data_IF_445972462304
#
_entry.id   IF_445972462304
#
_cell.length_a   1.000
_cell.length_b   1.000
_cell.length_c   1.000
_cell.angle_alpha   90.00
_cell.angle_beta   90.00
_cell.angle_gamma   90.00
#
_symmetry.space_group_name_H-M   'P 1'
#
loop_
_entity.id
_entity.type
_entity.pdbx_description
1 polymer ?
#
# COMPACT_ATOMS: atom_id res chain seq x y z
N UNK A 1 -25.21 6.84 -2.69
CA UNK A 1 -24.33 7.47 -3.47
C UNK A 1 -25.06 9.05 -3.86
N UNK A 2 -24.11 10.17 -3.52
CA UNK A 2 -24.83 11.49 -3.37
C UNK A 2 -23.83 12.25 -4.33
N UNK A 3 -24.55 13.18 -5.39
CA UNK A 3 -23.18 13.88 -6.06
C UNK A 3 -24.23 14.93 -6.30
N UNK A 4 -23.11 16.02 -6.35
CA UNK A 4 -23.29 17.47 -6.09
C UNK A 4 -22.68 17.98 -7.43
N UNK A 5 -23.08 18.35 -8.05
CA UNK A 5 -22.50 19.06 -9.54
C UNK A 5 -22.49 20.46 -9.64
N UNK A 6 -21.70 20.77 -10.18
CA UNK A 6 -21.99 22.30 -10.86
C UNK A 6 -21.68 22.10 -12.50
N UNK A 7 -22.32 22.76 -13.07
CA UNK A 7 -22.11 23.11 -14.53
C UNK A 7 -21.94 24.52 -15.07
N UNK A 8 -20.93 24.58 -15.94
CA UNK A 8 -20.93 26.00 -16.46
C UNK A 8 -20.75 25.93 -18.19
N UNK A 9 -21.57 26.94 -19.17
CA UNK A 9 -21.86 26.76 -20.27
C UNK A 9 -20.43 27.45 -20.42
N UNK A 10 -19.77 27.08 -21.38
CA UNK A 10 -18.66 28.12 -22.18
C UNK A 10 -18.62 27.58 -23.69
N UNK A 11 -18.08 28.34 -24.26
CA UNK A 11 -17.66 28.76 -25.70
C UNK A 11 -17.57 27.33 -26.44
N UNK A 12 -16.90 25.95 -26.25
CA UNK A 12 -16.82 25.17 -26.59
C UNK A 12 -17.61 24.23 -26.28
N UNK A 13 -18.38 24.09 -25.09
CA UNK A 13 -19.19 23.38 -24.43
C UNK A 13 -19.49 23.36 -23.27
N UNK A 14 -19.77 22.35 -22.28
CA UNK A 14 -20.05 22.65 -20.29
C UNK A 14 -19.26 21.98 -19.96
N UNK A 15 -18.69 22.91 -18.67
CA UNK A 15 -17.25 22.40 -17.93
C UNK A 15 -18.50 21.27 -16.67
N UNK A 16 -18.48 20.47 -16.31
CA UNK A 16 -18.46 19.74 -15.35
C UNK A 16 -17.79 19.37 -13.87
N UNK A 17 -18.22 20.07 -13.74
CA UNK A 17 -17.18 19.99 -11.69
C UNK A 17 -18.70 19.30 -10.75
N UNK A 18 -17.97 18.39 -10.04
CA UNK A 18 -18.34 17.32 -9.25
C UNK A 18 -17.92 17.15 -8.30
N UNK A 19 -18.55 16.76 -6.79
CA UNK A 19 -17.79 15.82 -5.92
C UNK A 19 -18.79 14.84 -5.64
N UNK A 20 -18.36 13.21 -5.53
CA UNK A 20 -19.45 12.23 -5.35
C UNK A 20 -19.13 11.91 -4.29
N UNK A 21 -20.07 11.26 -3.23
CA UNK A 21 -20.13 10.55 -2.41
C UNK A 21 -20.48 9.08 -2.36
N UNK A 22 -19.37 8.02 -2.29
CA UNK A 22 -20.31 7.02 -2.07
C UNK A 22 -19.27 6.03 -1.04
N UNK A 23 -20.45 4.70 -0.56
CA UNK A 23 -19.82 3.47 -0.03
C UNK A 23 -19.44 2.47 -0.77
N UNK A 24 -18.22 1.70 -0.38
CA UNK A 24 -17.55 0.62 -1.35
C UNK A 24 -17.37 -0.69 -0.58
N UNK A 25 -18.08 -1.66 -0.79
CA UNK A 25 -18.13 -2.82 -0.20
C UNK A 25 -16.92 -3.80 -0.47
N UNK A 26 -16.33 -4.54 0.30
CA UNK A 26 -14.99 -5.06 0.18
C UNK A 26 -14.79 -6.68 1.04
N UNK A 27 -13.55 -6.83 1.07
CA UNK A 27 -12.63 -7.73 1.74
C UNK A 27 -11.41 -7.25 2.56
N UNK A 28 -11.16 -7.71 3.52
CA UNK A 28 -9.82 -7.37 4.25
C UNK A 28 -8.79 -8.30 3.57
N UNK A 29 -8.05 -7.65 2.86
CA UNK A 29 -6.45 -8.53 1.98
C UNK A 29 -6.22 -9.75 3.18
N UNK A 30 -5.94 -9.09 4.25
CA UNK A 30 -5.17 -10.25 5.26
C UNK A 30 -6.37 -11.17 6.40
N UNK A 31 -7.71 -10.66 6.51
CA UNK A 31 -8.60 -12.29 7.02
C UNK A 31 -9.62 -12.48 6.28
N UNK A 32 -10.20 -11.60 5.15
CA UNK A 32 -11.58 -11.56 4.37
C UNK A 32 -12.19 -11.56 5.14
N UNK A 33 -12.41 -10.84 6.17
CA UNK A 33 -13.53 -10.06 6.76
C UNK A 33 -14.28 -8.41 6.28
N UNK A 34 -15.42 -8.36 5.47
CA UNK A 34 -15.82 -7.60 5.17
C UNK A 34 -15.30 -6.22 5.76
N UNK A 35 -15.46 -5.22 4.21
CA UNK A 35 -14.82 -3.91 4.79
C UNK A 35 -15.64 -3.17 4.03
N UNK A 36 -16.33 -1.86 4.65
CA UNK A 36 -17.05 -0.80 4.07
C UNK A 36 -16.01 0.05 4.05
N UNK A 37 -15.85 0.71 3.18
CA UNK A 37 -15.14 1.94 2.77
C UNK A 37 -16.11 3.57 2.12
N UNK A 38 -16.08 4.35 3.24
CA UNK A 38 -16.72 5.71 2.71
C UNK A 38 -15.61 6.46 1.58
N UNK A 39 -16.44 6.68 0.40
CA UNK A 39 -15.11 7.54 -0.63
C UNK A 39 -16.10 8.69 -0.81
N UNK A 40 -15.02 10.06 -1.13
CA UNK A 40 -15.82 11.12 -1.32
C UNK A 40 -14.25 11.47 -2.22
N UNK A 41 -15.20 11.46 -3.78
CA UNK A 41 -14.14 11.95 -5.17
C UNK A 41 -14.30 12.80 -5.42
N UNK A 42 -13.69 14.05 -5.86
CA UNK A 42 -13.82 15.07 -6.97
C UNK A 42 -13.56 15.06 -8.17
N UNK A 43 -14.19 15.08 -9.14
CA UNK A 43 -14.04 15.04 -10.34
C UNK A 43 -14.71 16.16 -11.37
N UNK A 44 -13.65 16.45 -12.61
CA UNK A 44 -13.89 17.67 -13.05
C UNK A 44 -13.53 17.07 -14.99
N UNK A 45 -14.58 17.49 -15.67
CA UNK A 45 -14.71 17.27 -16.94
C UNK A 45 -15.11 18.18 -18.44
N UNK A 46 -14.86 18.31 -19.31
CA UNK A 46 -15.29 19.26 -20.05
C UNK A 46 -15.93 18.26 -21.43
N UNK A 47 -17.58 18.42 -21.59
CA UNK A 47 -17.94 17.90 -22.84
C UNK A 47 -18.21 19.16 -23.46
N UNK A 48 -17.82 18.62 -24.87
CA UNK A 48 -17.65 19.50 -26.12
C UNK A 48 -19.11 19.31 -26.80
N UNK A 49 -19.57 20.74 -27.44
CA UNK A 49 -20.52 20.38 -28.43
C UNK A 49 -20.48 20.08 -29.82
N UNK A 50 -21.35 19.26 -30.20
CA UNK A 50 -21.04 17.95 -31.36
C UNK A 50 -20.87 19.42 -32.91
N UNK A 51 -20.75 20.48 -32.46
CA UNK A 51 -20.69 21.93 -33.48
C UNK A 51 -19.57 22.39 -32.98
N UNK A 52 -18.53 22.11 -32.18
CA UNK A 52 -18.02 23.35 -31.57
C UNK A 52 -16.34 22.46 -32.60
N UNK A 53 -15.68 21.32 -32.70
CA UNK A 53 -15.25 20.93 -33.38
C UNK A 53 -14.64 21.30 -34.62
N UNK A 54 -15.98 21.81 -35.38
CA UNK A 54 -15.97 23.01 -36.44
C UNK A 54 -16.31 24.17 -36.68
N UNK A 55 -15.78 24.65 -35.42
CA UNK A 55 -16.02 26.29 -35.20
C UNK A 55 -14.66 26.93 -35.19
N UNK A 56 -13.57 26.06 -35.14
CA UNK A 56 -12.14 26.64 -34.58
C UNK A 56 -11.38 25.77 -35.69
N UNK A 57 -11.48 25.27 -36.45
CA UNK A 57 -10.25 24.20 -37.23
C UNK A 57 -10.81 24.35 -38.40
N UNK A 58 -10.08 24.96 -39.23
CA UNK A 58 -10.20 24.89 -40.92
C UNK A 58 -9.87 23.35 -41.33
N UNK A 59 -10.67 22.49 -41.50
CA UNK A 59 -10.31 21.51 -42.89
C UNK A 59 -8.81 21.67 -43.50
N UNK A 60 -7.96 21.88 -43.06
CA UNK A 60 -6.68 22.17 -43.61
C UNK A 60 -5.96 20.92 -43.29
N UNK A 61 -5.93 19.98 -44.15
CA UNK A 61 -5.50 18.65 -44.74
C UNK A 61 -5.01 17.65 -43.70
N UNK A 62 -6.10 16.80 -44.32
CA UNK A 62 -5.43 15.36 -43.70
C UNK A 62 -3.94 14.93 -43.94
N UNK A 63 -3.30 15.50 -43.06
CA UNK A 63 -1.61 15.00 -42.54
C UNK A 63 -1.45 15.43 -41.11
N UNK A 64 -1.07 14.29 -40.34
CA UNK A 64 0.32 14.18 -39.37
C UNK A 64 -0.01 15.57 -37.99
N UNK A 65 -1.96 15.21 -37.41
CA UNK A 65 -1.49 16.18 -36.20
C UNK A 65 -3.06 15.21 -35.17
N UNK A 66 -3.16 13.80 -35.41
CA UNK A 66 -4.40 13.45 -34.93
C UNK A 66 -4.08 12.91 -33.28
N UNK A 67 -3.67 14.13 -32.46
CA UNK A 67 -2.69 13.61 -31.46
C UNK A 67 -3.97 14.92 -30.28
N UNK A 68 -4.64 15.45 -30.51
CA UNK A 68 -5.25 16.53 -29.85
C UNK A 68 -7.02 16.61 -29.76
N UNK A 69 -7.58 15.94 -30.35
CA UNK A 69 -8.96 15.81 -30.49
C UNK A 69 -9.43 13.69 -29.68
N UNK A 70 -8.64 13.48 -28.89
CA UNK A 70 -8.58 12.15 -28.49
C UNK A 70 -8.88 12.05 -26.97
N UNK A 71 -9.23 13.74 -26.33
CA UNK A 71 -9.93 13.93 -25.10
C UNK A 71 -10.84 14.45 -24.90
N UNK A 72 -11.61 14.82 -25.45
CA UNK A 72 -12.83 15.69 -25.37
C UNK A 72 -14.13 14.57 -25.74
N UNK A 73 -14.89 15.06 -24.51
CA UNK A 73 -16.25 13.80 -24.49
C UNK A 73 -17.42 14.61 -25.07
N UNK A 74 -17.71 14.33 -26.21
CA UNK A 74 -19.04 14.77 -26.88
C UNK A 74 -20.44 14.83 -26.18
N UNK A 75 -20.93 16.21 -26.26
CA UNK A 75 -22.35 16.13 -25.32
C UNK A 75 -23.33 15.56 -26.44
N UNK A 76 -24.08 13.90 -25.98
CA UNK A 76 -24.67 13.55 -26.82
C UNK A 76 -26.51 13.82 -26.79
N UNK A 77 -27.06 14.18 -27.38
CA UNK A 77 -28.33 14.91 -27.55
C UNK A 77 -28.90 15.88 -26.48
N UNK A 78 -27.90 17.04 -25.89
CA UNK A 78 -27.85 17.68 -24.67
C UNK A 78 -27.61 16.71 -23.31
N UNK A 79 -27.77 15.93 -23.60
CA UNK A 79 -26.66 14.36 -22.09
C UNK A 79 -25.29 14.90 -21.84
N UNK A 80 -24.75 14.51 -21.08
CA UNK A 80 -23.73 13.87 -20.52
C UNK A 80 -23.74 13.02 -20.16
N UNK A 81 -22.95 11.84 -20.23
CA UNK A 81 -22.73 10.78 -19.52
C UNK A 81 -21.76 10.74 -18.41
N UNK A 82 -21.98 10.56 -17.27
CA UNK A 82 -20.91 10.50 -16.15
C UNK A 82 -20.61 9.18 -15.65
N UNK A 83 -21.08 7.80 -15.99
CA UNK A 83 -20.75 7.10 -15.30
C UNK A 83 -19.44 6.82 -15.96
N UNK A 84 -18.80 7.25 -17.34
CA UNK A 84 -17.11 6.70 -17.29
C UNK A 84 -16.36 7.65 -16.35
N UNK A 85 -16.43 8.82 -16.01
CA UNK A 85 -16.12 9.48 -15.41
C UNK A 85 -15.78 9.39 -13.40
N UNK A 86 -17.34 9.05 -13.24
CA UNK A 86 -17.60 8.50 -11.77
C UNK A 86 -16.79 7.27 -11.66
N UNK A 87 -16.52 6.14 -12.54
CA UNK A 87 -16.06 4.92 -12.35
C UNK A 87 -14.69 5.33 -12.14
N UNK A 88 -13.92 6.33 -13.37
CA UNK A 88 -12.46 6.28 -13.01
C UNK A 88 -12.04 7.35 -11.73
N UNK A 89 -12.91 8.45 -11.34
CA UNK A 89 -12.64 8.92 -10.16
C UNK A 89 -12.49 7.48 -9.15
N UNK A 90 -13.90 6.87 -9.16
CA UNK A 90 -14.32 5.64 -8.01
C UNK A 90 -12.95 5.15 -7.78
N UNK A 91 -12.78 4.32 -9.13
CA UNK A 91 -11.72 2.97 -9.26
C UNK A 91 -10.11 3.73 -8.76
N UNK A 92 -9.73 4.87 -9.39
CA UNK A 92 -8.59 5.68 -8.69
C UNK A 92 -8.73 5.63 -7.40
N UNK A 93 -9.45 5.82 -6.17
CA UNK A 93 -9.71 6.19 -5.08
C UNK A 93 -9.72 5.21 -4.34
N UNK A 94 -9.80 4.16 -4.99
CA UNK A 94 -9.47 2.57 -3.92
C UNK A 94 -8.59 2.14 -3.41
N UNK A 95 -8.40 1.99 -2.00
CA UNK A 95 -7.07 1.61 -1.91
C UNK A 95 -6.93 -0.10 -2.56
N UNK A 96 -5.56 -0.01 -3.01
CA UNK A 96 -5.04 -1.00 -3.42
C UNK A 96 -5.17 -2.59 -2.71
N UNK A 97 -5.28 -2.34 -1.01
CA UNK A 97 -5.10 -2.56 0.09
C UNK A 97 -5.97 -2.55 0.75
N UNK A 98 -7.26 -3.07 0.90
CA UNK A 98 -8.42 -2.87 1.86
C UNK A 98 -8.23 -3.65 3.25
N UNK A 99 -7.86 -3.07 4.31
CA UNK A 99 -7.72 -3.90 5.72
C UNK A 99 -9.10 -3.38 6.45
N UNK A 100 -9.45 -4.17 7.49
CA UNK A 100 -10.41 -3.91 8.45
C UNK A 100 -10.55 -3.57 9.75
N UNK A 101 -9.67 -3.47 9.78
CA UNK A 101 -8.17 -2.46 10.82
C UNK A 101 -7.27 -2.29 10.90
N UNK A 102 -6.29 -1.21 11.20
CA UNK A 102 -4.72 -1.38 10.80
C UNK A 102 -3.71 -2.21 11.40
N UNK A 103 -4.18 -2.60 12.48
CA UNK A 103 -3.27 -3.62 13.18
C UNK A 103 -4.57 -4.99 12.87
N UNK A 104 -4.71 -5.64 11.58
CA UNK A 104 -5.16 -6.28 11.36
C UNK A 104 -4.28 -7.82 11.03
N UNK A 105 -4.29 -8.79 12.37
CA UNK A 105 -3.51 -9.56 12.10
C UNK A 105 -3.34 -10.58 11.17
N UNK A 106 -4.30 -10.99 10.17
CA UNK A 106 -4.48 -11.42 8.96
C UNK A 106 -5.12 -13.27 9.44
N UNK A 107 -5.01 -13.96 8.29
CA UNK A 107 -5.09 -15.38 8.36
C UNK A 107 -3.34 -15.48 8.45
N UNK A 108 -3.46 -17.55 9.31
CA UNK A 108 -2.14 -17.90 8.90
C UNK A 108 -1.97 -18.85 7.90
N UNK A 109 -0.37 -18.77 7.44
CA UNK A 109 -0.42 -18.81 5.99
C UNK A 109 -0.10 -20.35 5.99
N UNK A 110 -0.14 -20.78 6.77
CA UNK A 110 0.00 -22.62 6.99
C UNK A 110 -1.55 -23.11 6.89
N UNK A 111 -2.79 -22.48 7.49
CA UNK A 111 -3.93 -23.38 7.83
C UNK A 111 -4.76 -22.47 7.43
N UNK A 112 -4.81 -21.30 7.50
CA UNK A 112 -6.06 -20.04 7.81
C UNK A 112 -6.72 -19.70 8.57
N UNK A 113 -6.36 -20.02 9.45
CA UNK A 113 -6.82 -19.71 11.05
C UNK A 113 -6.60 -18.17 11.30
N UNK A 114 -7.80 -17.41 11.88
CA UNK A 114 -8.09 -16.25 11.94
C UNK A 114 -7.04 -15.93 13.42
N UNK A 115 -5.77 -14.94 13.00
CA UNK A 115 -4.87 -14.27 14.75
C UNK A 115 -5.60 -13.59 15.02
N UNK A 116 -6.39 -12.59 14.32
CA UNK A 116 -7.55 -11.64 14.98
C UNK A 116 -8.14 -12.46 16.46
N UNK A 117 -8.58 -13.42 16.23
CA UNK A 117 -9.01 -14.28 17.18
C UNK A 117 -8.51 -15.52 18.09
N UNK A 118 -7.10 -16.11 17.47
CA UNK A 118 -6.01 -16.40 18.23
C UNK A 118 -4.82 -16.28 17.61
N UNK A 119 -4.04 -15.29 18.47
CA UNK A 119 -2.97 -14.23 18.51
C UNK A 119 -1.67 -15.25 18.53
N UNK A 120 -1.82 -16.53 19.53
CA UNK A 120 -0.93 -17.51 19.82
C UNK A 120 -0.93 -18.39 18.94
N UNK A 121 -1.77 -18.22 18.10
CA UNK A 121 -1.68 -19.90 17.22
C UNK A 121 -0.10 -19.69 16.16
N UNK A 122 0.46 -20.57 15.90
CA UNK A 122 1.59 -20.62 15.36
C UNK A 122 1.95 -22.65 14.74
N UNK A 123 2.85 -22.59 13.70
CA UNK A 123 2.85 -24.07 13.25
C UNK A 123 4.38 -24.28 13.66
N UNK A 124 4.92 -25.03 14.51
CA UNK A 124 6.37 -25.75 14.00
C UNK A 124 6.28 -26.68 13.08
N UNK A 125 6.28 -26.10 12.09
CA UNK A 125 7.02 -26.94 10.57
C UNK A 125 8.11 -26.62 10.36
N UNK A 126 8.86 -27.94 10.41
CA UNK A 126 10.19 -28.13 10.02
C UNK A 126 10.04 -28.35 8.92
N UNK A 127 10.74 -27.48 7.62
CA UNK A 127 10.54 -28.05 6.12
C UNK A 127 11.35 -29.13 5.72
N UNK A 128 10.99 -29.91 5.12
CA UNK A 128 11.46 -31.30 5.25
C UNK A 128 13.45 -31.35 4.45
N UNK A 129 13.36 -30.51 3.64
CA UNK A 129 15.19 -30.43 3.27
C UNK A 129 15.78 -30.42 4.55
N UNK A 130 15.39 -29.70 5.48
CA UNK A 130 16.42 -28.62 6.94
C UNK A 130 15.69 -30.07 7.64
N UNK A 131 14.95 -30.92 7.61
CA UNK A 131 14.65 -32.01 9.00
C UNK A 131 15.92 -32.83 9.41
N UNK A 132 16.86 -32.90 8.57
CA UNK A 132 18.33 -33.28 8.68
C UNK A 132 19.06 -32.60 9.79
N UNK A 133 19.04 -31.49 9.89
CA UNK A 133 19.38 -30.60 10.94
C UNK A 133 19.19 -30.03 12.46
N UNK A 134 18.02 -31.05 12.46
CA UNK A 134 17.03 -30.66 13.82
C UNK A 134 18.13 -31.45 15.26
N UNK A 135 19.02 -32.25 14.32
CA UNK A 135 19.55 -33.05 15.47
C UNK A 135 21.29 -32.07 15.60
N UNK A 136 21.42 -30.87 15.47
CA UNK A 136 22.09 -29.89 15.67
C UNK A 136 21.95 -28.67 15.94
N UNK A 137 20.69 -28.42 16.24
CA UNK A 137 20.02 -27.54 17.01
C UNK A 137 20.38 -27.50 18.69
N UNK A 138 20.67 -29.05 19.33
CA UNK A 138 20.88 -29.18 20.32
C UNK A 138 22.38 -28.97 20.78
N UNK A 139 23.00 -29.00 19.55
CA UNK A 139 24.65 -28.83 20.30
C UNK A 139 25.21 -27.17 19.82
N UNK A 140 24.09 -26.37 19.75
CA UNK A 140 24.20 -24.90 18.97
C UNK A 140 24.18 -24.19 20.74
N UNK A 141 23.74 -24.56 21.65
CA UNK A 141 23.68 -23.93 22.73
C UNK A 141 23.95 -24.92 24.18
N UNK A 142 25.33 -24.92 23.81
CA UNK A 142 26.42 -24.96 25.47
C UNK A 142 27.60 -24.49 25.25
N UNK A 143 27.82 -23.38 24.99
CA UNK A 143 28.87 -23.12 25.12
C UNK A 143 29.46 -21.42 25.57
N UNK A 144 28.69 -20.68 26.41
CA UNK A 144 28.70 -19.48 27.32
C UNK A 144 29.17 -19.72 28.80
N UNK A 145 29.77 -20.65 29.27
CA UNK A 145 30.65 -21.04 30.35
C UNK A 145 31.46 -21.15 30.38
N UNK A 146 32.86 -20.90 30.47
CA UNK A 146 34.02 -20.88 30.51
C UNK A 146 34.96 -19.69 30.36
N UNK A 147 35.19 -18.71 31.05
CA UNK A 147 36.68 -18.93 32.11
C UNK A 147 36.87 -16.90 32.30
N UNK A 148 36.39 -16.77 33.36
CA UNK A 148 37.20 -15.66 34.28
C UNK A 148 37.00 -16.12 36.05
N UNK A 149 37.49 -17.02 36.43
CA UNK A 149 37.90 -17.34 37.50
C UNK A 149 39.53 -17.54 38.12
N UNK A 150 40.66 -16.11 37.78
CA UNK A 150 41.79 -15.95 38.55
C UNK A 150 41.75 -15.41 39.70
N UNK A 151 41.93 -16.38 41.03
CA UNK A 151 42.26 -15.56 42.14
C UNK A 151 43.43 -15.95 42.00
N UNK A 152 44.23 -15.16 41.80
CA UNK A 152 45.96 -15.14 42.37
C UNK A 152 46.38 -13.63 42.80
N UNK A 153 45.81 -14.11 44.34
CA UNK A 153 46.42 -12.79 45.40
C UNK A 153 48.36 -12.53 44.71
N UNK A 154 49.22 -11.31 45.08
CA UNK A 154 49.42 -11.08 45.86
C UNK A 154 49.98 -9.53 45.65
N UNK A 155 49.70 -8.31 46.81
CA UNK A 155 50.55 -7.34 46.63
C UNK A 155 51.32 -6.67 47.70
N UNK A 156 52.37 -6.94 47.12
CA UNK A 156 53.24 -6.01 48.06
C UNK A 156 54.56 -4.98 47.61
N UNK A 157 54.71 -3.69 47.69
CA UNK A 157 55.70 -2.97 46.80
C UNK A 157 56.57 -2.39 47.49
N UNK A 158 58.06 -2.82 47.30
CA UNK A 158 59.25 -1.98 47.55
C UNK A 158 60.21 -2.60 49.21
N UNK A 159 61.27 -2.85 48.51
CA UNK A 159 62.07 -1.85 48.59
C UNK A 159 63.95 -2.11 48.45
N UNK A 160 64.59 -0.90 47.31
CA UNK A 160 66.11 -0.92 47.20
C UNK A 160 67.15 -1.26 48.53
N UNK A 161 67.96 -1.87 48.43
CA UNK A 161 69.24 -1.56 49.20
C UNK A 161 70.35 -2.44 49.01
N UNK A 162 71.32 -2.47 48.27
CA UNK A 162 72.85 -1.62 48.14
C UNK A 162 73.20 -2.92 49.33
N UNK A 163 74.50 -3.37 48.23
CA UNK A 163 76.36 -3.72 48.74
C UNK A 163 76.42 -5.59 49.12
N UNK A 164 77.00 -6.05 47.91
CA UNK A 164 78.62 -5.94 48.23
C UNK A 164 79.63 -6.56 49.22
N UNK A 165 80.14 -7.62 48.30
CA UNK A 165 81.17 -8.38 48.85
C UNK A 165 81.52 -9.47 50.03
N UNK A 166 81.95 -10.66 49.59
CA UNK A 166 82.47 -11.56 50.71
C UNK A 166 81.37 -12.99 51.54
#
# INVERSE_FOLDING_TARGET
MDIDLRLESVMEGVLVTGTARASAEGECVRCLEPVELDLDVDFQEMFSYPDSDDRGRSKAAADDEAEDDEDMIPLEDGMFDLEPLLRDAVVLALPMQPVCREDCAGLCSDCGANLNENPDHHHDAVDIRWAALQGLAGSLGTDEKDNMSGKASDGDVRSAAEKQEK
#
